data_IF_277526732569
#
_entry.id   IF_277526732569
#
_cell.length_a   1.000
_cell.length_b   1.000
_cell.length_c   1.000
_cell.angle_alpha   90.00
_cell.angle_beta   90.00
_cell.angle_gamma   90.00
#
_symmetry.space_group_name_H-M   'P 1'
#
loop_
_entity.id
_entity.type
_entity.pdbx_description
1 polymer ?
#
# COMPACT_ATOMS: atom_id res chain seq x y z
N UNK A 1 7.67 25.82 -7.60
CA UNK A 1 8.04 25.35 -6.20
C UNK A 1 7.88 23.77 -6.08
N UNK A 2 9.11 22.82 -5.78
CA UNK A 2 9.14 21.61 -5.16
C UNK A 2 8.06 20.21 -5.50
N UNK A 3 8.68 19.30 -6.29
CA UNK A 3 9.93 18.60 -5.99
C UNK A 3 9.56 17.05 -5.45
N UNK A 4 8.98 16.21 -6.22
CA UNK A 4 8.96 14.80 -5.77
C UNK A 4 7.99 14.11 -5.09
N UNK A 5 6.78 14.90 -4.80
CA UNK A 5 6.08 14.43 -4.46
C UNK A 5 5.14 12.82 -4.84
N UNK A 6 5.26 11.90 -4.75
CA UNK A 6 4.67 10.44 -5.16
C UNK A 6 3.09 10.76 -4.94
N UNK A 7 2.68 10.74 -5.72
CA UNK A 7 1.44 10.73 -5.69
C UNK A 7 0.69 9.62 -5.09
N UNK A 8 -0.34 9.76 -4.09
CA UNK A 8 -0.70 8.40 -3.13
C UNK A 8 -1.44 7.31 -3.64
N UNK A 9 -1.70 7.43 -5.20
CA UNK A 9 -2.21 6.23 -5.91
C UNK A 9 -0.67 5.37 -6.47
N UNK A 10 0.60 6.50 -6.96
CA UNK A 10 1.40 6.04 -7.60
C UNK A 10 2.90 4.83 -5.75
N UNK A 11 2.05 5.69 -5.19
CA UNK A 11 2.62 4.92 -3.58
C UNK A 11 2.12 3.71 -3.33
N UNK A 12 0.70 3.50 -3.37
CA UNK A 12 -0.24 2.67 -3.14
C UNK A 12 0.18 1.11 -4.03
N UNK A 13 0.50 1.84 -5.44
CA UNK A 13 0.76 0.67 -6.01
C UNK A 13 2.53 0.13 -6.25
N UNK A 14 3.22 1.17 -5.84
CA UNK A 14 4.17 0.68 -5.02
C UNK A 14 4.48 -0.28 -3.79
N UNK A 15 3.87 0.25 -2.98
CA UNK A 15 3.58 -1.21 -1.57
C UNK A 15 2.85 -2.51 -2.20
N UNK A 16 1.53 -2.49 -2.85
CA UNK A 16 1.11 -3.63 -3.42
C UNK A 16 2.15 -4.21 -4.29
N UNK A 17 2.90 -3.62 -5.39
CA UNK A 17 3.79 -4.77 -5.53
C UNK A 17 5.16 -4.95 -4.47
N UNK A 18 5.35 -4.08 -3.50
CA UNK A 18 6.19 -4.91 -2.66
C UNK A 18 5.53 -6.18 -1.78
N UNK A 19 4.73 -5.81 -1.63
CA UNK A 19 3.64 -6.94 -0.80
C UNK A 19 3.03 -8.07 -1.05
N UNK A 20 3.12 -8.15 -2.47
CA UNK A 20 2.79 -9.39 -3.88
C UNK A 20 4.49 -9.96 -3.42
N UNK A 21 5.30 -9.24 -3.48
CA UNK A 21 6.88 -9.94 -3.96
C UNK A 21 7.04 -10.89 -2.09
N UNK A 22 6.93 -10.06 -1.51
CA UNK A 22 7.23 -10.73 -0.02
C UNK A 22 6.33 -12.09 0.52
N UNK A 23 4.81 -11.58 -0.19
CA UNK A 23 3.98 -12.87 -0.03
C UNK A 23 4.56 -14.07 -0.92
N UNK A 24 4.95 -13.87 -2.43
CA UNK A 24 5.60 -15.00 -3.33
C UNK A 24 7.28 -15.21 -2.41
N UNK A 25 7.68 -14.61 -2.05
CA UNK A 25 9.39 -15.18 -0.95
C UNK A 25 8.42 -15.80 -0.23
N UNK A 26 7.82 -16.10 1.17
CA UNK A 26 7.25 -16.58 2.01
C UNK A 26 6.94 -17.55 1.61
N UNK A 27 5.84 -17.76 0.36
CA UNK A 27 5.86 -19.07 -0.37
C UNK A 27 6.91 -19.74 -0.69
N UNK A 28 7.37 -19.30 -1.52
CA UNK A 28 8.58 -20.17 -2.33
C UNK A 28 9.48 -20.77 -0.75
N UNK A 29 9.55 -20.12 0.44
CA UNK A 29 10.21 -20.20 1.52
C UNK A 29 10.18 -21.60 2.11
N UNK A 30 8.26 -21.25 2.11
CA UNK A 30 7.61 -22.85 2.96
C UNK A 30 7.64 -24.02 2.01
N UNK A 31 6.98 -23.61 0.55
CA UNK A 31 7.45 -24.70 -0.18
C UNK A 31 8.99 -25.43 -0.93
N UNK A 32 10.08 -24.56 0.03
CA UNK A 32 11.37 -25.56 0.16
C UNK A 32 11.28 -26.40 1.20
N UNK A 33 12.28 -27.56 0.57
CA UNK A 33 12.70 -28.78 1.67
C UNK A 33 12.87 -28.65 2.88
N UNK A 34 13.76 -27.23 2.64
CA UNK A 34 14.52 -26.63 3.86
C UNK A 34 13.40 -25.74 5.01
N UNK A 35 11.72 -25.56 4.30
CA UNK A 35 10.83 -24.30 4.63
C UNK A 35 10.71 -24.25 6.55
N UNK A 36 10.86 -25.69 7.12
CA UNK A 36 11.22 -25.91 8.88
C UNK A 36 11.89 -25.20 9.33
N UNK A 37 13.11 -24.77 8.84
CA UNK A 37 14.68 -23.83 8.89
C UNK A 37 13.99 -22.51 9.04
N UNK A 38 13.60 -21.89 8.05
CA UNK A 38 12.89 -20.25 7.86
C UNK A 38 11.28 -20.40 8.15
N UNK A 39 10.82 -20.83 9.05
CA UNK A 39 9.48 -20.64 9.63
C UNK A 39 9.60 -18.94 10.28
N UNK A 40 10.69 -18.54 10.84
CA UNK A 40 10.59 -17.35 11.90
C UNK A 40 10.75 -16.18 11.01
N UNK A 41 11.75 -16.14 9.53
CA UNK A 41 11.99 -15.34 8.85
C UNK A 41 10.54 -15.21 8.31
N UNK A 42 10.00 -15.91 7.92
CA UNK A 42 8.44 -16.25 7.02
C UNK A 42 7.74 -15.53 8.24
N UNK A 43 7.15 -15.98 9.40
CA UNK A 43 6.65 -15.34 10.00
C UNK A 43 7.10 -13.40 10.46
N UNK A 44 8.20 -13.09 10.68
CA UNK A 44 8.90 -11.85 10.83
C UNK A 44 8.38 -11.39 9.25
N UNK A 45 8.48 -12.09 8.49
CA UNK A 45 8.01 -11.38 7.12
C UNK A 45 6.23 -11.29 6.89
N UNK A 46 5.22 -11.76 7.21
CA UNK A 46 4.46 -12.30 7.12
C UNK A 46 3.80 -10.97 8.12
N UNK A 47 4.64 -10.64 9.17
CA UNK A 47 3.73 -9.75 10.41
C UNK A 47 4.12 -8.69 9.45
N UNK A 48 5.15 -7.98 8.21
CA UNK A 48 5.33 -6.92 8.06
C UNK A 48 4.43 -7.51 6.85
N UNK A 49 4.17 -8.00 6.20
CA UNK A 49 3.18 -8.08 5.41
C UNK A 49 1.84 -7.49 5.47
N UNK A 50 1.51 -7.73 7.37
CA UNK A 50 0.36 -7.45 7.77
C UNK A 50 0.33 -5.61 8.33
N UNK A 51 1.53 -5.17 8.34
CA UNK A 51 1.68 -3.97 8.60
C UNK A 51 1.18 -3.06 7.23
N UNK A 52 2.03 -3.64 6.35
CA UNK A 52 2.24 -3.00 4.67
C UNK A 52 0.85 -2.98 4.42
N UNK A 53 -0.46 -4.34 4.88
CA UNK A 53 -1.56 -4.24 4.62
C UNK A 53 -2.38 -2.91 4.54
N UNK A 54 -2.23 -2.68 5.97
CA UNK A 54 -3.06 -1.55 6.68
C UNK A 54 -2.42 -0.76 6.34
N UNK A 55 -1.36 -0.30 6.06
CA UNK A 55 -0.88 0.87 5.58
C UNK A 55 -1.51 1.21 3.96
N UNK A 56 -1.52 -0.08 3.38
CA UNK A 56 -2.10 0.50 1.55
C UNK A 56 -3.43 0.87 1.91
N UNK A 57 -4.40 0.47 2.88
CA UNK A 57 -5.95 0.15 3.20
C UNK A 57 -6.63 1.78 3.51
N UNK A 58 -5.13 2.17 4.75
CA UNK A 58 -5.15 3.82 4.83
C UNK A 58 -5.33 4.67 3.74
N UNK A 59 -4.32 4.59 2.65
CA UNK A 59 -3.75 5.02 1.28
C UNK A 59 -5.02 4.99 0.40
N UNK A 60 -5.52 3.67 0.49
CA UNK A 60 -6.77 3.47 -0.38
C UNK A 60 -7.77 4.11 -0.11
N UNK A 61 -8.64 4.46 1.13
CA UNK A 61 -9.44 5.62 1.95
C UNK A 61 -9.22 7.07 1.78
N UNK A 62 -7.68 7.03 1.76
CA UNK A 62 -7.33 8.30 1.29
C UNK A 62 -7.91 9.29 0.07
N UNK A 63 -7.24 7.88 -0.76
CA UNK A 63 -7.20 8.50 -2.53
C UNK A 63 -9.12 8.69 -2.67
N UNK A 64 -9.56 7.11 -2.02
CA UNK A 64 -11.15 7.38 -2.61
C UNK A 64 -12.13 9.15 -1.53
N UNK A 65 -11.33 9.22 -0.37
CA UNK A 65 -11.40 10.64 -0.29
C UNK A 65 -11.28 12.18 -1.16
N UNK A 66 -10.39 11.46 -1.53
CA UNK A 66 -9.79 12.86 -2.69
C UNK A 66 -10.71 12.88 -3.62
N UNK A 67 -10.49 11.45 -4.48
CA UNK A 67 -11.83 11.00 -5.50
C UNK A 67 -13.14 12.10 -5.34
N UNK A 68 -13.49 11.88 -3.72
CA UNK A 68 -14.86 11.83 -3.59
C UNK A 68 -14.98 13.81 -3.62
N UNK A 69 -14.44 14.38 -3.34
CA UNK A 69 -14.01 15.50 -3.03
C UNK A 69 -13.74 16.30 -4.32
N UNK A 70 -12.82 15.43 -5.27
CA UNK A 70 -13.00 16.26 -6.46
C UNK A 70 -13.97 15.96 -7.46
N UNK A 71 -15.01 15.23 -7.38
CA UNK A 71 -16.17 14.52 -7.56
C UNK A 71 -17.23 15.21 -7.23
N UNK A 72 -17.04 16.22 -5.96
CA UNK A 72 -18.30 17.04 -5.22
C UNK A 72 -18.89 18.11 -6.28
N UNK A 73 -20.07 18.32 -6.38
CA UNK A 73 -20.99 19.09 -7.03
C UNK A 73 -20.15 20.49 -6.35
N UNK A 74 -20.13 20.72 -5.27
CA UNK A 74 -19.48 22.33 -4.87
C UNK A 74 -18.02 21.99 -4.44
N UNK A 75 -17.20 21.14 -5.41
CA UNK A 75 -16.21 21.26 -5.44
C UNK A 75 -15.46 22.67 -5.71
N UNK A 76 -15.95 23.05 -7.06
CA UNK A 76 -15.77 24.61 -7.84
C UNK A 76 -16.30 25.95 -6.89
N UNK A 77 -16.94 25.59 -5.90
CA UNK A 77 -17.45 26.76 -5.22
C UNK A 77 -16.45 26.95 -3.54
N UNK A 78 -16.00 26.18 -3.96
CA UNK A 78 -14.82 26.27 -2.65
C UNK A 78 -13.85 26.75 -3.26
N UNK A 79 -13.10 26.64 -4.20
CA UNK A 79 -12.24 26.78 -5.05
C UNK A 79 -12.19 28.12 -5.57
N UNK A 80 -13.14 28.69 -5.43
CA UNK A 80 -13.56 30.27 -6.10
C UNK A 80 -13.38 31.23 -4.80
N UNK A 81 -13.93 30.40 -3.87
CA UNK A 81 -13.74 31.72 -2.54
C UNK A 81 -12.43 31.49 -1.55
N UNK A 82 -11.16 31.14 -2.39
CA UNK A 82 -10.05 31.29 -1.96
C UNK A 82 -9.12 32.34 -3.38
#
# INVERSE_FOLDING_TARGET
MNGNELCSSDLLAEKLKHLSSMLQIARRTLDSNEGCIYLNEVSDMMGAAGIMTQECEVLRRQIDAELYQQNSKYFNYFNQSQ
#
